data_IF_094116902940
#
_entry.id   IF_094116902940
#
_cell.length_a   1.000
_cell.length_b   1.000
_cell.length_c   1.000
_cell.angle_alpha   90.00
_cell.angle_beta   90.00
_cell.angle_gamma   90.00
#
_symmetry.space_group_name_H-M   'P 1'
#
loop_
_entity.id
_entity.type
_entity.pdbx_description
1 polymer ?
#
# COMPACT_ATOMS: atom_id res chain seq x y z
N UNK A 1 13.94 8.29 40.61
CA UNK A 1 14.45 7.42 38.83
C UNK A 1 12.84 7.40 38.29
N UNK A 2 12.56 8.42 37.30
CA UNK A 2 11.67 8.87 36.98
C UNK A 2 11.36 7.87 35.64
N UNK A 3 10.08 7.17 35.83
CA UNK A 3 9.19 6.14 34.63
C UNK A 3 8.95 7.32 33.79
N UNK A 4 9.11 7.75 32.67
CA UNK A 4 8.40 8.48 31.85
C UNK A 4 8.60 7.67 30.31
N UNK A 5 7.70 6.81 30.27
CA UNK A 5 7.37 5.93 28.51
C UNK A 5 5.70 5.75 28.65
N UNK A 6 5.47 7.24 28.25
CA UNK A 6 4.12 7.42 27.71
C UNK A 6 3.79 6.31 26.58
N UNK A 7 3.04 5.64 27.17
CA UNK A 7 2.08 4.41 26.25
C UNK A 7 1.59 5.88 24.83
N UNK A 8 2.00 5.41 23.50
CA UNK A 8 1.65 5.81 22.64
C UNK A 8 1.85 4.58 21.75
N UNK A 9 0.37 4.63 21.32
CA UNK A 9 -0.21 3.36 20.11
C UNK A 9 0.40 1.66 19.83
N UNK A 10 -0.74 1.03 20.27
CA UNK A 10 -0.52 -0.10 19.17
C UNK A 10 -0.81 0.17 18.02
N UNK A 11 0.89 -0.12 17.22
CA UNK A 11 0.46 0.36 15.68
C UNK A 11 1.99 -1.34 15.60
N UNK A 12 1.68 -2.47 14.68
CA UNK A 12 2.33 -3.59 14.67
C UNK A 12 3.47 -3.71 14.72
N UNK A 13 4.31 -4.14 15.60
CA UNK A 13 5.56 -4.92 16.33
C UNK A 13 6.61 -5.07 14.78
N UNK A 14 6.22 -4.73 13.51
CA UNK A 14 7.41 -5.26 12.62
C UNK A 14 7.88 -3.98 12.55
N UNK A 15 9.63 -4.07 12.77
CA UNK A 15 10.83 -3.61 12.92
C UNK A 15 10.98 -2.91 11.49
N UNK A 16 10.60 -1.38 11.50
CA UNK A 16 10.46 -0.25 10.81
C UNK A 16 11.87 -1.05 10.05
N UNK A 17 12.25 -1.23 8.59
CA UNK A 17 13.18 -1.74 7.87
C UNK A 17 13.75 -0.22 8.14
N UNK A 18 15.40 -0.61 8.15
CA UNK A 18 16.51 0.92 8.41
C UNK A 18 16.26 1.59 7.51
N UNK A 19 16.75 1.47 5.79
CA UNK A 19 16.01 2.27 5.15
C UNK A 19 14.93 3.04 5.28
N UNK A 20 13.89 2.62 5.51
CA UNK A 20 12.63 2.91 5.61
C UNK A 20 12.58 4.48 6.84
N UNK A 21 12.68 4.14 8.20
CA UNK A 21 13.17 4.33 9.20
C UNK A 21 14.60 5.78 8.66
N UNK A 22 15.78 5.46 7.26
CA UNK A 22 16.59 6.75 7.25
C UNK A 22 15.67 7.43 6.04
N UNK A 23 14.92 7.55 5.17
CA UNK A 23 14.29 8.19 4.54
C UNK A 23 13.82 8.93 5.54
N UNK A 24 12.45 8.15 6.72
CA UNK A 24 11.65 9.18 7.40
C UNK A 24 12.66 10.37 8.37
N UNK A 25 14.03 10.29 8.67
CA UNK A 25 14.62 10.49 9.55
C UNK A 25 15.25 11.56 8.62
N UNK A 26 15.73 11.50 7.48
CA UNK A 26 16.12 12.60 6.31
C UNK A 26 14.91 13.92 5.76
N UNK A 27 13.18 12.85 5.84
CA UNK A 27 12.13 13.83 5.77
C UNK A 27 12.46 14.72 6.92
N UNK A 28 12.54 14.25 8.23
CA UNK A 28 12.08 14.70 9.85
C UNK A 28 13.29 16.23 9.53
N UNK A 29 14.49 15.73 9.46
CA UNK A 29 15.91 16.71 9.46
C UNK A 29 15.78 18.16 8.88
N UNK A 30 15.21 17.27 7.12
CA UNK A 30 15.00 18.37 6.19
C UNK A 30 13.70 19.59 6.79
N UNK A 31 12.57 19.04 7.21
CA UNK A 31 11.68 19.77 7.68
C UNK A 31 12.06 20.54 8.84
N UNK A 32 12.88 20.15 9.81
CA UNK A 32 13.18 20.78 11.05
C UNK A 32 14.11 21.84 10.85
N UNK A 33 14.92 21.74 9.68
CA UNK A 33 16.00 22.78 9.19
C UNK A 33 15.04 23.92 8.10
N UNK A 34 13.91 23.43 7.59
CA UNK A 34 12.78 24.59 6.88
C UNK A 34 12.70 25.73 7.52
N UNK A 35 12.81 25.89 9.12
CA UNK A 35 12.15 26.73 9.65
C UNK A 35 10.52 26.95 9.92
N UNK A 36 10.10 26.02 9.63
CA UNK A 36 8.42 25.88 9.63
C UNK A 36 7.53 26.66 8.92
N UNK A 37 8.61 27.07 7.59
CA UNK A 37 7.82 27.12 6.47
C UNK A 37 6.20 26.24 6.14
N UNK A 38 5.18 27.03 5.84
CA UNK A 38 4.28 26.26 6.09
C UNK A 38 4.13 25.00 5.27
N UNK A 39 5.34 24.29 4.85
CA UNK A 39 4.73 22.44 4.50
C UNK A 39 4.91 21.81 5.22
N UNK A 40 3.82 21.10 5.26
CA UNK A 40 3.61 19.89 6.35
C UNK A 40 4.65 18.85 5.99
N UNK A 41 5.11 17.82 7.43
CA UNK A 41 6.16 17.08 6.76
C UNK A 41 5.82 15.98 6.01
N UNK A 42 4.53 15.66 5.78
CA UNK A 42 3.94 14.09 4.57
C UNK A 42 4.64 14.54 3.25
N UNK A 43 4.41 16.27 3.25
CA UNK A 43 5.12 16.41 1.75
C UNK A 43 6.51 16.58 1.83
N UNK A 44 6.91 17.10 2.76
CA UNK A 44 8.65 17.16 2.96
C UNK A 44 9.37 15.50 2.89
N UNK A 45 8.45 14.54 2.86
CA UNK A 45 8.84 12.66 3.04
C UNK A 45 8.10 12.27 1.68
N UNK A 46 7.44 13.32 0.92
CA UNK A 46 7.10 13.23 -0.60
C UNK A 46 5.81 12.46 -0.36
N UNK A 47 5.41 12.31 0.67
CA UNK A 47 4.00 11.33 0.83
C UNK A 47 2.73 13.24 0.45
N UNK A 48 1.76 12.15 -0.13
CA UNK A 48 0.85 12.71 -0.29
C UNK A 48 0.35 13.52 1.33
N UNK A 49 -0.42 14.95 0.83
CA UNK A 49 -0.77 15.70 2.51
C UNK A 49 -2.27 15.03 2.41
N UNK A 50 -2.84 14.31 1.80
CA UNK A 50 -4.13 13.47 1.94
C UNK A 50 -3.64 12.40 2.21
N UNK A 51 -4.76 11.65 3.86
CA UNK A 51 -4.31 9.77 3.76
C UNK A 51 -5.03 9.19 2.79
N UNK A 52 -6.04 9.51 2.31
CA UNK A 52 -6.74 8.89 1.03
C UNK A 52 -5.95 8.63 -0.07
N UNK A 53 -5.14 10.04 -0.36
CA UNK A 53 -4.54 10.24 -1.55
C UNK A 53 -2.92 8.88 -1.24
N UNK A 54 -2.82 9.17 -0.16
CA UNK A 54 -1.06 7.83 0.04
C UNK A 54 -1.74 6.44 -0.13
N UNK A 55 -3.30 6.51 0.18
CA UNK A 55 -3.79 4.74 0.19
C UNK A 55 -3.79 4.38 -1.03
N UNK A 56 -4.45 5.27 -1.76
CA UNK A 56 -4.60 4.80 -2.97
C UNK A 56 -3.66 5.01 -4.06
N UNK A 57 -2.51 5.55 -3.71
CA UNK A 57 -0.77 5.73 -4.02
C UNK A 57 -0.61 3.87 -4.03
N UNK A 58 -0.52 3.48 -2.39
CA UNK A 58 0.07 2.45 -1.70
C UNK A 58 -0.68 1.21 -2.85
N UNK A 59 -2.05 1.28 -2.35
CA UNK A 59 -2.99 0.34 -3.36
C UNK A 59 -2.32 0.41 -4.97
N UNK A 60 -2.28 1.05 -5.48
CA UNK A 60 -1.86 1.39 -6.93
C UNK A 60 -0.29 0.43 -7.61
N UNK A 61 0.23 0.69 -6.29
CA UNK A 61 1.77 0.07 -6.00
C UNK A 61 1.90 -1.05 -5.61
N UNK A 62 0.60 -1.56 -4.93
CA UNK A 62 0.36 -3.54 -5.14
C UNK A 62 -0.26 -3.67 -5.98
N UNK A 63 -0.90 -2.96 -6.94
CA UNK A 63 -1.33 -3.65 -7.79
C UNK A 63 0.04 -3.95 -9.02
N UNK A 64 0.34 -2.87 -9.29
CA UNK A 64 1.24 -3.13 -10.02
C UNK A 64 2.30 -4.33 -9.96
N UNK A 65 3.06 -5.04 -8.44
CA UNK A 65 3.52 -5.91 -8.10
C UNK A 65 2.21 -7.27 -8.31
N UNK A 66 1.13 -7.46 -8.32
CA UNK A 66 0.03 -8.21 -8.28
C UNK A 66 0.05 -8.37 -10.40
N UNK A 67 -0.13 -7.11 -10.97
CA UNK A 67 0.23 -7.75 -12.47
C UNK A 67 2.03 -8.35 -12.63
N UNK A 68 2.28 -7.71 -12.21
CA UNK A 68 3.93 -7.75 -12.31
C UNK A 68 4.51 -10.00 -12.05
N UNK A 69 3.68 -10.08 -11.22
CA UNK A 69 3.27 -11.68 -10.88
C UNK A 69 2.86 -12.65 -11.99
N UNK A 70 1.75 -11.95 -12.94
CA UNK A 70 1.17 -12.60 -14.26
C UNK A 70 2.09 -12.98 -15.40
N UNK A 71 3.13 -12.17 -14.82
CA UNK A 71 3.85 -12.88 -16.27
C UNK A 71 3.33 -12.71 -17.46
N UNK A 72 2.34 -11.69 -18.04
CA UNK A 72 1.77 -11.81 -19.17
C UNK A 72 2.28 -10.02 -19.83
N UNK A 73 2.91 -10.36 -21.04
CA UNK A 73 3.79 -9.43 -21.71
C UNK A 73 2.96 -8.46 -22.42
N UNK A 74 1.76 -8.79 -22.71
CA UNK A 74 0.67 -7.48 -23.45
C UNK A 74 -0.39 -7.02 -22.33
N UNK A 75 0.40 -5.60 -22.70
CA UNK A 75 -0.42 -4.50 -21.51
C UNK A 75 -2.12 -4.93 -21.11
N UNK A 76 -2.55 -5.18 -22.32
CA UNK A 76 -3.91 -5.11 -22.03
C UNK A 76 -4.97 -6.39 -21.50
N UNK A 77 -3.91 -7.65 -21.58
CA UNK A 77 -4.16 -8.78 -21.31
C UNK A 77 -3.64 -8.91 -20.23
N UNK A 78 -2.49 -8.00 -19.78
CA UNK A 78 -2.48 -8.54 -17.83
C UNK A 78 -3.43 -7.69 -17.10
N UNK A 79 -3.49 -6.01 -17.82
CA UNK A 79 -4.56 -5.66 -16.98
C UNK A 79 -6.12 -6.57 -16.63
N UNK A 80 -6.43 -7.42 -18.00
CA UNK A 80 -7.83 -7.87 -17.98
C UNK A 80 -7.49 -8.73 -16.94
N UNK A 81 -6.54 -9.60 -17.22
CA UNK A 81 -6.33 -10.65 -16.25
C UNK A 81 -6.18 -10.37 -14.53
N UNK A 82 -5.77 -9.39 -14.69
CA UNK A 82 -5.37 -8.82 -13.03
C UNK A 82 -6.97 -8.77 -12.53
N UNK A 83 -7.38 -7.61 -13.78
CA UNK A 83 -9.23 -7.60 -13.16
C UNK A 83 -9.62 -8.65 -13.12
N UNK A 84 -9.82 -9.92 -13.55
CA UNK A 84 -10.26 -11.49 -13.20
C UNK A 84 -9.95 -11.65 -11.87
N UNK A 85 -8.63 -11.65 -12.00
CA UNK A 85 -7.71 -12.45 -10.46
C UNK A 85 -8.47 -10.99 -9.39
N UNK A 86 -8.39 -10.25 -9.09
CA UNK A 86 -9.31 -9.15 -8.59
C UNK A 86 -10.72 -9.77 -8.23
N UNK A 87 -11.33 -9.85 -9.24
CA UNK A 87 -12.65 -10.20 -9.34
C UNK A 87 -12.91 -11.38 -8.44
N UNK A 88 -12.58 -12.91 -8.70
CA UNK A 88 -12.07 -13.50 -8.10
C UNK A 88 -11.72 -13.55 -6.64
N UNK A 89 -10.72 -12.47 -6.08
CA UNK A 89 -10.51 -12.95 -4.78
C UNK A 89 -11.43 -11.65 -4.05
N UNK A 90 -11.89 -10.81 -4.95
CA UNK A 90 -12.97 -9.97 -4.04
C UNK A 90 -14.17 -10.92 -3.64
N UNK A 91 -14.81 -12.04 -4.61
CA UNK A 91 -16.01 -12.75 -4.19
C UNK A 91 -15.29 -13.84 -3.13
N UNK A 92 -14.46 -14.75 -3.07
CA UNK A 92 -14.27 -15.65 -2.28
C UNK A 92 -13.09 -15.51 -1.37
N UNK A 93 -11.78 -15.30 -1.81
CA UNK A 93 -10.57 -14.99 -0.62
C UNK A 93 -10.85 -13.64 0.47
N UNK A 94 -11.03 -12.69 -0.03
CA UNK A 94 -11.68 -11.01 0.49
C UNK A 94 -12.30 -11.48 1.78
N UNK A 95 -13.68 -12.03 1.83
CA UNK A 95 -14.86 -12.74 2.43
C UNK A 95 -13.91 -13.23 4.11
N UNK A 96 -13.57 -14.13 3.55
CA UNK A 96 -12.70 -14.89 4.66
C UNK A 96 -11.55 -14.02 5.20
N UNK A 97 -11.17 -13.33 4.50
CA UNK A 97 -9.57 -12.22 5.27
C UNK A 97 -9.69 -11.06 5.34
N UNK A 98 -10.97 -10.24 5.29
CA UNK A 98 -10.54 -9.24 5.53
C UNK A 98 -10.59 -9.12 6.75
N UNK A 99 -10.88 -9.51 7.83
CA UNK A 99 -10.48 -9.32 9.45
C UNK A 99 -9.03 -9.63 9.72
N UNK A 100 -7.92 -10.30 8.75
CA UNK A 100 -6.21 -11.18 9.07
C UNK A 100 -5.91 -9.87 8.62
N UNK A 101 -4.87 -9.58 9.57
CA UNK A 101 -3.68 -8.46 9.80
C UNK A 101 -2.92 -8.30 8.17
N UNK A 102 -2.72 -10.13 8.18
CA UNK A 102 -1.38 -10.19 7.25
C UNK A 102 -2.17 -11.41 6.04
N UNK A 103 -1.74 -11.64 5.02
CA UNK A 103 -2.02 -12.30 4.01
C UNK A 103 -1.84 -13.96 4.26
N UNK A 104 -2.83 -14.85 4.50
CA UNK A 104 -2.25 -16.19 4.61
C UNK A 104 -0.66 -16.26 3.84
N UNK A 105 -0.17 -17.11 4.57
CA UNK A 105 1.10 -18.15 3.92
C UNK A 105 1.14 -18.72 3.30
N UNK A 106 -0.11 -19.34 2.98
CA UNK A 106 -0.39 -20.42 1.62
C UNK A 106 -0.99 -19.50 0.74
N UNK A 107 -1.60 -18.51 0.60
CA UNK A 107 -2.10 -17.25 -0.65
C UNK A 107 -0.64 -17.48 -1.29
N UNK A 108 -1.35 -17.92 -2.73
CA UNK A 108 -0.73 -17.42 -4.25
C UNK A 108 0.02 -15.81 -3.87
N UNK A 109 1.15 -15.56 -5.14
CA UNK A 109 1.94 -14.56 -4.96
C UNK A 109 0.84 -13.19 -5.44
N UNK A 110 -0.30 -13.63 -6.28
CA UNK A 110 -1.16 -12.40 -6.79
C UNK A 110 -2.17 -12.26 -5.74
N UNK A 111 -2.92 -13.23 -5.07
CA UNK A 111 -3.65 -13.05 -3.69
C UNK A 111 -2.86 -12.42 -2.71
N UNK A 112 -2.03 -12.88 -2.08
CA UNK A 112 -1.26 -11.68 -1.23
C UNK A 112 -1.21 -10.22 -1.67
N UNK A 113 -0.52 -9.95 -3.08
CA UNK A 113 -0.38 -8.58 -3.32
C UNK A 113 -1.70 -8.08 -3.41
N UNK A 114 -2.97 -8.86 -3.56
CA UNK A 114 -4.09 -8.26 -4.20
C UNK A 114 -4.96 -7.98 -2.68
N UNK A 115 -4.77 -8.59 -1.73
CA UNK A 115 -4.90 -8.79 -0.06
C UNK A 115 -4.02 -6.90 0.49
N UNK A 116 -2.94 -6.92 0.15
CA UNK A 116 -2.12 -5.96 0.46
C UNK A 116 -3.12 -4.57 -0.25
N UNK A 117 -3.25 -4.35 -1.09
CA UNK A 117 -3.64 -3.89 -2.42
C UNK A 117 -5.11 -3.40 -1.72
N UNK A 118 -6.29 -4.24 -1.31
CA UNK A 118 -7.83 -4.43 -0.55
C UNK A 118 -7.66 -3.59 0.43
N UNK A 119 -6.60 -4.27 1.40
CA UNK A 119 -6.49 -3.44 2.98
C UNK A 119 -6.14 -2.01 2.82
N UNK A 120 -5.17 -1.51 1.87
CA UNK A 120 -4.49 -0.25 1.59
C UNK A 120 -6.07 0.26 1.56
N UNK A 121 -7.02 0.15 0.45
CA UNK A 121 -7.79 0.91 -0.09
C UNK A 121 -9.06 0.81 0.90
N UNK A 122 -9.22 0.44 2.17
CA UNK A 122 -10.20 -0.03 2.88
C UNK A 122 -11.17 -1.16 2.18
N UNK A 123 -10.72 -1.74 1.49
CA UNK A 123 -11.88 -3.12 0.76
C UNK A 123 -12.45 -2.89 -0.47
N UNK A 124 -11.58 -1.57 -1.59
CA UNK A 124 -12.43 -1.45 -2.60
C UNK A 124 -10.86 -1.82 -3.68
N UNK A 125 -11.23 -2.40 -4.38
CA UNK A 125 -10.39 -2.72 -5.82
C UNK A 125 -11.08 -2.04 -6.97
N UNK A 126 -10.10 -1.57 -7.84
CA UNK A 126 -10.64 -1.40 -9.15
C UNK A 126 -12.02 -2.58 -10.23
N UNK A 127 -13.21 -1.92 -10.07
CA UNK A 127 -13.87 -2.62 -11.00
C UNK A 127 -13.87 -2.62 -11.91
N UNK A 128 -13.30 -2.42 -12.73
CA UNK A 128 -13.10 -2.13 -14.45
C UNK A 128 -11.63 -2.63 -14.92
N UNK A 129 -11.49 -3.35 -15.49
CA UNK A 129 -10.23 -3.82 -16.66
C UNK A 129 -9.49 -2.53 -17.22
N UNK A 130 -10.15 -1.72 -17.62
CA UNK A 130 -9.65 0.28 -18.33
C UNK A 130 -8.70 0.83 -16.57
N UNK A 131 -9.41 0.57 -15.30
CA UNK A 131 -8.95 1.39 -14.54
C UNK A 131 -7.76 0.87 -14.09
N UNK A 132 -7.71 -0.73 -13.84
CA UNK A 132 -6.54 -1.38 -13.86
C UNK A 132 -5.20 -1.15 -15.04
N UNK A 133 -5.52 -1.11 -16.34
CA UNK A 133 -4.54 -0.88 -17.24
C UNK A 133 -3.83 0.61 -17.22
N UNK A 134 -4.64 1.64 -16.40
CA UNK A 134 -4.25 2.75 -15.99
C UNK A 134 -3.68 2.89 -14.77
N UNK A 135 -3.48 1.88 -14.05
CA UNK A 135 -2.90 1.69 -13.10
C UNK A 135 -1.72 1.34 -13.47
N UNK A 136 -1.76 -0.40 -14.13
CA UNK A 136 -0.23 -0.61 -14.60
C UNK A 136 0.84 -0.40 -15.70
N UNK A 137 0.15 0.39 -16.28
CA UNK A 137 0.95 0.35 -17.80
C UNK A 137 0.84 2.16 -17.73
N UNK A 138 1.04 2.72 -16.46
CA UNK A 138 1.84 4.39 -16.55
C UNK A 138 2.95 4.55 -16.37
#
# INVERSE_FOLDING_TARGET
MQWFATVILAGDDDPIPPEAAAVMARGLRAWARSGRCGISLPRFMGLPSNPEKARLRLRDDYLREAAAALEIDRPWQRATALHEAARRFMRHEWLCWCDLDAPPAHASVVDHWLFLATKAAGGELPETARRMDQIVNV
#
